data_IF_584606334584
#
_entry.id   IF_584606334584
#
_cell.length_a   1.000
_cell.length_b   1.000
_cell.length_c   1.000
_cell.angle_alpha   90.00
_cell.angle_beta   90.00
_cell.angle_gamma   90.00
#
_symmetry.space_group_name_H-M   'P 1'
#
loop_
_entity.id
_entity.type
_entity.pdbx_description
1 polymer ?
#
# COMPACT_ATOMS: atom_id res chain seq x y z
N UNK A 1 -29.20 -5.48 -17.66
CA UNK A 1 -28.26 -4.42 -16.76
C UNK A 1 -28.01 -5.26 -15.45
N UNK A 2 -27.18 -5.91 -15.45
CA UNK A 2 -26.42 -6.21 -14.06
C UNK A 2 -26.39 -5.21 -13.24
N UNK A 3 -27.02 -5.15 -12.23
CA UNK A 3 -26.83 -4.00 -11.32
C UNK A 3 -24.89 -4.05 -10.90
N UNK A 4 -24.25 -3.04 -11.78
CA UNK A 4 -22.20 -3.11 -11.42
C UNK A 4 -22.76 -3.41 -9.81
N UNK A 5 -21.89 -4.25 -9.12
CA UNK A 5 -22.18 -4.12 -7.92
C UNK A 5 -20.76 -3.40 -7.16
N UNK A 6 -21.15 -2.11 -7.10
CA UNK A 6 -20.05 -1.45 -6.28
C UNK A 6 -19.13 -2.20 -5.14
N UNK A 7 -17.88 -2.52 -5.75
CA UNK A 7 -16.73 -2.75 -4.93
C UNK A 7 -15.48 -2.26 -4.51
N UNK A 8 -15.74 -2.29 -3.08
CA UNK A 8 -14.46 -1.51 -2.07
C UNK A 8 -13.34 -1.90 -2.72
N UNK A 9 -12.45 -1.17 -2.06
CA UNK A 9 -10.48 -1.86 -2.02
C UNK A 9 -10.54 -2.80 -1.16
N UNK A 10 -9.69 -3.41 -1.46
CA UNK A 10 -9.45 -4.65 -0.16
C UNK A 10 -8.34 -3.73 0.80
N UNK A 11 -8.92 -4.40 1.78
CA UNK A 11 -8.29 -3.25 3.05
C UNK A 11 -6.60 -3.68 2.96
N UNK A 12 -6.17 -4.65 2.26
CA UNK A 12 -4.77 -5.29 2.36
C UNK A 12 -4.22 -4.18 1.69
N UNK A 13 -4.92 -3.86 0.44
CA UNK A 13 -3.74 -3.30 -0.99
C UNK A 13 -3.98 -1.89 -0.47
N UNK A 14 -5.40 -1.16 0.08
CA UNK A 14 -5.65 -0.03 0.63
C UNK A 14 -4.10 0.61 1.51
N UNK A 15 -3.82 -0.68 2.74
CA UNK A 15 -3.12 -0.52 3.33
C UNK A 15 -1.48 -0.94 3.05
N UNK A 16 -1.18 -1.20 1.75
CA UNK A 16 -0.22 -1.73 0.91
C UNK A 16 -0.03 -0.28 0.13
N UNK A 17 -0.88 0.53 -0.62
CA UNK A 17 -0.20 1.65 -1.03
C UNK A 17 0.15 3.12 -0.13
N UNK A 18 -1.12 2.99 0.72
CA UNK A 18 -0.24 4.05 2.06
C UNK A 18 1.15 3.66 2.09
N UNK A 19 1.50 2.37 2.07
CA UNK A 19 3.09 2.10 2.85
C UNK A 19 4.02 2.27 1.86
N UNK A 20 3.28 1.83 0.41
CA UNK A 20 4.58 2.14 -0.76
C UNK A 20 4.37 3.86 -1.31
N UNK A 21 3.43 4.57 -1.09
CA UNK A 21 3.66 6.08 -1.27
C UNK A 21 4.82 6.66 0.22
N UNK A 22 4.59 5.97 1.01
CA UNK A 22 5.46 6.63 1.71
C UNK A 22 7.05 5.95 1.88
N UNK A 23 7.12 4.76 1.43
CA UNK A 23 8.90 4.29 1.01
C UNK A 23 8.85 5.05 -0.28
N UNK A 24 8.23 5.36 -1.29
CA UNK A 24 8.60 6.33 -2.47
C UNK A 24 9.37 7.17 -2.25
N UNK A 25 8.63 7.99 -0.63
CA UNK A 25 9.23 9.27 -0.37
C UNK A 25 10.14 9.64 0.61
N UNK A 26 10.39 8.64 1.71
CA UNK A 26 11.10 8.94 2.46
C UNK A 26 12.54 7.76 1.52
N UNK A 27 12.60 6.87 0.50
CA UNK A 27 13.56 6.07 0.23
C UNK A 27 13.90 6.65 -0.96
N UNK A 28 13.01 6.79 -1.74
CA UNK A 28 13.36 6.93 -3.18
C UNK A 28 12.85 8.27 -3.54
N UNK A 29 13.03 9.04 -2.85
CA UNK A 29 13.15 10.72 -2.79
C UNK A 29 11.84 10.94 -4.08
N UNK A 30 10.90 10.22 -3.87
CA UNK A 30 9.44 11.08 -4.82
C UNK A 30 8.37 11.76 -4.37
N UNK A 31 8.35 12.96 -4.92
CA UNK A 31 7.08 13.54 -3.99
C UNK A 31 5.76 12.45 -4.42
N UNK A 32 5.29 12.90 -2.91
CA UNK A 32 3.92 11.78 -2.51
C UNK A 32 2.65 12.06 -3.69
N UNK A 33 2.60 13.20 -3.85
CA UNK A 33 1.57 13.71 -5.40
C UNK A 33 2.46 13.12 -6.42
N UNK A 34 2.74 12.23 -6.77
CA UNK A 34 3.16 11.73 -8.36
C UNK A 34 2.60 9.79 -7.69
N UNK A 35 3.43 9.72 -6.65
CA UNK A 35 2.81 8.20 -6.17
C UNK A 35 1.80 8.07 -5.41
N UNK A 36 0.73 9.44 -5.35
CA UNK A 36 -0.24 9.47 -4.77
C UNK A 36 -1.60 9.07 -6.16
N UNK A 37 -0.99 9.78 -7.06
CA UNK A 37 -1.96 9.94 -8.16
C UNK A 37 -1.15 8.36 -8.79
N UNK A 38 -0.56 7.68 -9.25
CA UNK A 38 -0.15 6.80 -9.52
C UNK A 38 -0.93 5.62 -9.10
N UNK A 39 -0.86 5.49 -8.08
CA UNK A 39 -1.53 4.09 -7.09
C UNK A 39 -3.56 4.52 -6.75
N UNK A 40 -3.76 6.16 -6.72
CA UNK A 40 -4.98 6.24 -6.92
C UNK A 40 -5.87 6.01 -8.63
N UNK A 41 -5.12 6.01 -9.47
CA UNK A 41 -5.39 5.71 -10.72
C UNK A 41 -5.90 4.42 -10.96
N UNK A 42 -4.74 3.69 -10.50
CA UNK A 42 -4.86 2.39 -10.61
C UNK A 42 -5.87 1.43 -9.56
N UNK A 43 -6.13 1.83 -8.75
CA UNK A 43 -7.22 2.02 -7.64
C UNK A 43 -8.62 1.91 -8.32
N UNK A 44 -9.06 3.43 -8.00
CA UNK A 44 -10.27 3.95 -8.99
C UNK A 44 -10.66 3.13 -10.41
N UNK A 45 -9.82 2.18 -11.31
CA UNK A 45 -10.41 1.71 -11.92
C UNK A 45 -10.75 0.01 -12.12
N UNK A 46 -10.69 -0.26 -10.53
CA UNK A 46 -10.93 -1.54 -10.06
C UNK A 46 -11.79 -1.36 -9.08
N UNK A 47 -12.33 -0.54 -8.87
CA UNK A 47 -12.77 -0.02 -7.42
C UNK A 47 -13.54 1.11 -7.47
N UNK A 48 -14.73 1.02 -6.96
CA UNK A 48 -15.91 2.42 -7.02
C UNK A 48 -15.46 3.12 -6.14
N UNK A 49 -15.15 3.70 -4.57
CA UNK A 49 -15.06 4.45 -3.60
C UNK A 49 -13.85 4.17 -3.51
N UNK A 50 -12.71 4.75 -3.94
CA UNK A 50 -10.83 5.33 -3.77
C UNK A 50 -10.86 6.37 -3.23
N UNK A 51 -11.09 7.64 -2.62
CA UNK A 51 -10.50 8.52 -2.07
C UNK A 51 -8.91 8.94 -1.92
N UNK A 52 -8.42 9.19 -2.67
CA UNK A 52 -7.07 9.92 -2.63
C UNK A 52 -6.79 10.76 -1.29
N UNK A 53 -7.69 11.11 -0.45
CA UNK A 53 -7.85 11.97 0.59
C UNK A 53 -7.16 10.94 1.40
N UNK A 54 -8.03 9.82 1.54
CA UNK A 54 -7.58 9.19 2.90
C UNK A 54 -6.71 8.51 2.96
N UNK A 55 -5.96 8.08 1.78
CA UNK A 55 -4.44 7.42 1.18
C UNK A 55 -3.63 8.21 1.69
N UNK A 56 -3.50 9.45 1.57
CA UNK A 56 -2.62 10.76 1.45
C UNK A 56 -2.64 11.21 2.96
N UNK A 57 -3.74 11.46 3.48
CA UNK A 57 -3.49 11.47 4.90
C UNK A 57 -3.21 10.14 5.63
N UNK A 58 -3.81 9.06 5.17
CA UNK A 58 -3.04 7.65 6.13
C UNK A 58 -1.58 7.56 6.12
N UNK A 59 -0.90 7.99 4.81
CA UNK A 59 0.71 8.30 4.40
C UNK A 59 1.51 9.55 5.53
N UNK A 60 0.62 10.63 5.38
CA UNK A 60 1.14 11.71 6.10
C UNK A 60 0.95 11.17 7.50
N UNK A 61 0.38 10.32 8.34
CA UNK A 61 0.46 9.98 10.10
C UNK A 61 1.40 8.96 9.88
N UNK A 62 1.53 8.15 8.87
CA UNK A 62 2.66 7.50 8.25
C UNK A 62 3.96 7.92 8.71
N UNK A 63 4.45 8.85 8.37
CA UNK A 63 5.16 10.13 7.94
C UNK A 63 5.72 9.99 9.13
N UNK A 64 4.47 11.24 9.83
CA UNK A 64 4.93 11.57 10.91
C UNK A 64 5.25 10.94 12.30
N UNK A 65 4.52 9.77 12.31
CA UNK A 65 4.83 9.12 13.00
C UNK A 65 6.37 7.99 13.31
N UNK A 66 6.44 8.02 12.21
CA UNK A 66 8.14 7.53 11.51
C UNK A 66 9.18 9.13 12.14
N UNK A 67 8.79 9.98 11.99
CA UNK A 67 9.20 11.06 12.47
C UNK A 67 9.35 11.30 13.80
N UNK A 68 8.44 10.76 14.91
CA UNK A 68 8.38 10.79 16.24
C UNK A 68 8.92 9.91 16.57
N UNK A 69 9.35 9.01 16.01
CA UNK A 69 10.27 8.07 16.87
C UNK A 69 11.36 8.18 17.08
N UNK A 70 12.14 9.05 16.22
CA UNK A 70 13.51 10.23 16.31
C UNK A 70 14.59 8.66 16.57
N UNK A 71 13.99 7.82 15.30
CA UNK A 71 15.21 7.04 15.32
C UNK A 71 16.34 6.72 14.26
N UNK A 72 17.44 6.17 14.69
CA UNK A 72 18.60 6.59 13.53
C UNK A 72 18.11 6.01 11.89
N UNK A 73 19.49 5.74 11.06
CA UNK A 73 19.28 5.38 9.97
C UNK A 73 18.20 4.52 9.34
N UNK A 74 17.78 3.86 10.37
CA UNK A 74 17.19 2.36 9.71
C UNK A 74 15.88 3.02 10.50
N UNK A 75 15.18 3.58 10.80
CA UNK A 75 13.44 3.90 10.55
C UNK A 75 12.99 3.73 9.68
N UNK A 76 13.19 3.71 8.74
CA UNK A 76 12.68 3.81 7.39
C UNK A 76 12.41 1.95 7.42
N UNK A 77 13.06 1.20 7.86
CA UNK A 77 12.91 0.03 7.23
C UNK A 77 11.82 -0.51 7.89
N UNK A 78 11.48 0.23 9.26
CA UNK A 78 10.14 -0.14 10.10
C UNK A 78 9.15 -0.47 8.95
N UNK A 79 8.88 0.79 8.03
CA UNK A 79 7.58 0.69 6.26
C UNK A 79 7.90 -0.21 5.66
N UNK A 80 9.60 -0.94 5.51
CA UNK A 80 9.73 -2.02 4.41
C UNK A 80 9.48 -3.84 5.23
N UNK A 81 9.78 -3.50 6.23
CA UNK A 81 9.18 -4.66 7.36
C UNK A 81 7.99 -4.52 6.97
N UNK A 82 6.79 -3.34 7.71
CA UNK A 82 5.64 -4.04 7.49
C UNK A 82 4.84 -3.76 6.21
N UNK A 83 5.31 -3.68 5.06
CA UNK A 83 4.96 -3.76 3.52
C UNK A 83 5.23 -5.65 3.46
N UNK A 84 6.56 -5.97 3.42
CA UNK A 84 6.61 -7.55 3.51
C UNK A 84 5.98 -8.34 4.41
N UNK A 85 5.42 -7.94 5.94
CA UNK A 85 4.70 -8.69 6.34
C UNK A 85 3.07 -8.70 5.65
N UNK A 86 2.40 -7.80 5.60
CA UNK A 86 1.26 -7.44 4.43
C UNK A 86 1.07 -8.48 3.63
N UNK A 87 1.92 -8.81 2.64
CA UNK A 87 2.63 -9.43 1.35
C UNK A 87 2.21 -10.50 1.50
N UNK A 88 3.61 -10.84 2.64
CA UNK A 88 3.70 -12.45 3.68
C UNK A 88 2.27 -13.54 4.06
N UNK A 89 0.95 -12.21 4.78
CA UNK A 89 -0.01 -12.94 5.63
C UNK A 89 -1.10 -13.09 4.29
N UNK A 90 -1.33 -11.68 3.08
CA UNK A 90 -1.80 -11.83 1.90
C UNK A 90 -1.96 -12.90 1.17
N UNK A 91 -0.68 -13.35 0.75
CA UNK A 91 -0.09 -13.80 -0.36
C UNK A 91 -1.05 -14.09 -1.77
N UNK A 92 -0.89 -12.69 -2.21
CA UNK A 92 -1.89 -12.05 -3.31
C UNK A 92 -1.22 -13.24 -4.70
N UNK A 93 -0.27 -13.57 -4.60
CA UNK A 93 0.24 -14.71 -5.96
C UNK A 93 -0.46 -15.95 -5.80
N UNK A 94 -0.43 -16.09 -4.59
CA UNK A 94 -1.13 -17.58 -4.76
C UNK A 94 -2.48 -18.49 -4.98
N UNK A 95 -2.37 -18.73 -6.18
CA UNK A 95 -3.62 -19.56 -6.47
C UNK A 95 -4.35 -20.58 -5.92
N UNK A 96 -4.95 -21.27 -5.51
CA UNK A 96 -5.45 -22.41 -5.28
C UNK A 96 -7.18 -22.39 -5.57
N UNK A 97 -7.59 -23.84 -5.80
CA UNK A 97 -8.73 -24.01 -6.45
C UNK A 97 -10.00 -23.37 -5.57
N UNK A 98 -10.20 -23.30 -4.06
CA UNK A 98 -10.67 -22.62 -3.13
C UNK A 98 -10.53 -21.23 -2.69
N UNK A 99 -9.48 -20.75 -3.57
CA UNK A 99 -8.94 -18.78 -3.05
C UNK A 99 -9.93 -18.31 -3.80
N UNK A 100 -10.61 -17.10 -3.02
CA UNK A 100 -10.98 -16.40 -3.51
C UNK A 100 -10.06 -15.05 -4.34
N UNK A 101 -9.87 -14.48 -5.45
CA UNK A 101 -8.65 -13.81 -5.49
C UNK A 101 -8.73 -12.74 -4.45
N UNK A 102 -7.15 -12.30 -4.27
CA UNK A 102 -6.80 -11.41 -3.36
C UNK A 102 -7.28 -9.92 -3.53
N UNK A 103 -7.38 -9.51 -5.01
CA UNK A 103 -7.75 -8.55 -5.73
C UNK A 103 -9.61 -8.05 -5.79
N UNK A 104 -10.62 -9.08 -5.56
CA UNK A 104 -11.88 -8.89 -5.02
C UNK A 104 -12.03 -7.53 -4.42
N UNK A 105 -12.58 -6.94 -4.98
CA UNK A 105 -13.59 -5.79 -3.90
C UNK A 105 -14.14 -6.24 -2.66
N UNK A 106 -14.19 -5.63 -1.96
CA UNK A 106 -15.36 -6.16 -0.92
C UNK A 106 -16.83 -5.11 -1.39
N UNK A 107 -18.09 -6.23 -0.71
CA UNK A 107 -19.12 -5.10 -0.55
C UNK A 107 -19.64 -4.19 -0.15
N UNK A 108 -18.35 -3.84 1.40
CA UNK A 108 -18.47 -2.87 2.53
C UNK A 108 -17.36 -2.50 2.23
N UNK A 109 -16.78 -1.24 2.63
CA UNK A 109 -15.85 -0.94 3.20
C UNK A 109 -15.11 -1.79 4.61
N UNK A 110 -13.84 -2.12 4.18
CA UNK A 110 -13.11 -2.75 5.67
C UNK A 110 -12.41 -2.10 5.93
N UNK A 111 -11.62 -1.11 5.66
CA UNK A 111 -10.67 -0.44 6.43
C UNK A 111 -10.88 0.99 6.85
N UNK A 112 -10.22 1.61 7.65
CA UNK A 112 -10.40 3.10 8.30
C UNK A 112 -8.62 3.15 8.44
N UNK A 113 -8.45 5.03 8.36
CA UNK A 113 -7.11 5.19 8.75
C UNK A 113 -6.92 4.98 10.20
N UNK A 114 -7.52 5.35 10.97
CA UNK A 114 -7.34 4.68 12.26
C UNK A 114 -6.80 3.24 12.36
N UNK A 115 -7.36 2.61 11.87
CA UNK A 115 -7.08 0.91 12.46
C UNK A 115 -5.86 1.03 11.27
N UNK A 116 -5.55 1.21 10.24
CA UNK A 116 -3.66 1.37 9.68
C UNK A 116 -3.24 1.93 10.35
N UNK A 117 -3.12 3.02 11.32
CA UNK A 117 -2.03 3.77 11.89
C UNK A 117 -1.83 2.87 13.26
N UNK A 118 -2.82 2.12 13.95
CA UNK A 118 -2.81 1.27 14.94
C UNK A 118 -2.72 0.17 14.79
N UNK A 119 -2.60 -0.45 13.56
CA UNK A 119 -1.97 -1.66 13.52
C UNK A 119 -0.62 -1.34 12.95
N UNK A 120 -0.14 -0.06 12.06
CA UNK A 120 1.59 0.06 11.85
C UNK A 120 2.19 0.53 13.07
N UNK A 121 1.48 0.81 13.99
CA UNK A 121 2.42 1.66 15.22
C UNK A 121 2.41 0.05 15.90
N UNK A 122 1.39 -0.83 16.47
CA UNK A 122 1.74 -2.18 16.83
C UNK A 122 2.75 -2.60 16.39
N UNK A 123 2.76 -2.82 14.98
CA UNK A 123 4.11 -3.41 14.09
C UNK A 123 5.39 -3.03 14.46
N UNK A 124 5.52 -1.47 14.85
CA UNK A 124 6.45 -0.66 14.81
C UNK A 124 7.24 -0.81 16.14
N UNK A 125 6.51 -1.13 17.12
CA UNK A 125 6.64 -1.99 18.58
C UNK A 125 7.15 -3.30 18.62
N UNK A 126 6.37 -4.32 18.45
CA UNK A 126 6.23 -5.15 18.13
C UNK A 126 7.79 -5.57 16.82
N UNK A 127 7.97 -5.03 16.15
CA UNK A 127 9.19 -5.77 15.08
C UNK A 127 11.04 -5.01 15.83
N UNK A 128 10.19 -4.28 17.22
CA UNK A 128 11.73 -3.16 17.62
C UNK A 128 12.02 -4.46 18.77
N UNK A 129 11.08 -5.50 19.53
CA UNK A 129 11.06 -6.13 20.66
C UNK A 129 11.59 -7.66 19.26
N UNK A 130 11.41 -7.42 18.62
CA UNK A 130 12.03 -9.05 17.86
C UNK A 130 10.67 -9.73 17.95
N UNK A 131 9.50 -9.37 18.15
CA UNK A 131 8.69 -10.47 18.12
C UNK A 131 7.45 -10.49 16.83
N UNK A 132 8.48 -9.75 15.39
CA UNK A 132 7.56 -9.87 13.99
C UNK A 132 9.02 -10.20 13.15
N UNK A 133 8.54 -10.94 12.12
CA UNK A 133 9.16 -10.85 10.89
C UNK A 133 9.85 -9.86 10.49
N UNK A 134 10.95 -10.05 9.87
CA UNK A 134 11.62 -8.72 9.41
C UNK A 134 11.67 -9.25 7.97
N UNK A 135 11.70 -8.02 7.09
CA UNK A 135 12.13 -8.34 5.79
C UNK A 135 13.88 -9.01 5.23
N UNK A 136 13.98 -10.05 4.68
CA UNK A 136 15.34 -10.18 4.47
C UNK A 136 16.03 -8.65 3.98
N UNK A 137 17.37 -8.67 4.55
CA UNK A 137 17.94 -7.58 3.69
C UNK A 137 18.35 -7.55 2.39
N UNK A 138 18.39 -6.48 2.05
CA UNK A 138 17.92 -6.09 0.44
C UNK A 138 16.59 -6.13 -0.07
N UNK A 139 15.92 -6.57 0.47
CA UNK A 139 14.43 -6.92 -0.06
C UNK A 139 13.55 -5.30 -0.33
N UNK A 140 13.21 -5.89 -1.56
CA UNK A 140 12.70 -4.16 -1.72
C UNK A 140 11.65 -5.18 -2.39
N UNK A 141 10.37 -4.07 -2.35
CA UNK A 141 8.85 -4.45 -2.97
C UNK A 141 8.53 -4.48 -4.40
N UNK A 142 9.90 -4.09 -5.51
CA UNK A 142 9.53 -4.06 -6.94
C UNK A 142 10.06 -5.98 -7.05
N UNK A 143 10.60 -6.01 -6.49
CA UNK A 143 11.36 -7.44 -6.76
C UNK A 143 10.26 -8.18 -6.06
N UNK A 144 9.50 -8.07 -5.35
CA UNK A 144 8.74 -8.98 -4.43
C UNK A 144 7.91 -9.62 -5.35
N UNK A 145 8.02 -11.36 -5.91
CA UNK A 145 7.24 -12.42 -6.63
C UNK A 145 5.81 -12.38 -6.30
N UNK A 146 5.30 -12.49 -4.80
CA UNK A 146 4.19 -12.71 -4.39
C UNK A 146 3.28 -11.51 -4.61
N UNK A 147 3.93 -10.61 -4.76
CA UNK A 147 2.20 -9.49 -5.07
C UNK A 147 1.64 -9.78 -6.24
N UNK A 148 1.61 -10.74 -7.45
CA UNK A 148 1.12 -10.38 -8.56
C UNK A 148 0.47 -9.56 -9.08
N UNK A 149 -0.72 -9.00 -9.22
CA UNK A 149 -1.15 -8.42 -10.05
C UNK A 149 -0.55 -6.52 -9.54
N UNK A 150 -0.52 -6.59 -8.85
CA UNK A 150 -0.11 -5.06 -7.80
C UNK A 150 1.26 -4.95 -8.71
N UNK A 151 2.19 -5.45 -8.68
CA UNK A 151 3.70 -5.85 -9.54
C UNK A 151 3.81 -4.83 -10.37
N UNK A 152 2.87 -4.91 -11.36
CA UNK A 152 2.36 -4.33 -12.57
C UNK A 152 2.81 -2.88 -12.66
N UNK A 153 1.48 -2.40 -11.91
CA UNK A 153 1.64 -0.76 -11.59
C UNK A 153 2.35 -0.66 -10.87
N UNK A 154 3.20 -1.13 -9.70
CA UNK A 154 4.55 -0.70 -8.89
C UNK A 154 5.28 -0.41 -9.43
N UNK A 155 6.11 -1.31 -10.66
CA UNK A 155 7.28 -1.19 -11.70
C UNK A 155 7.36 -0.09 -12.99
N UNK A 156 5.76 -0.13 -13.01
CA UNK A 156 5.43 0.82 -14.36
C UNK A 156 5.54 2.45 -14.18
N UNK A 157 6.29 2.77 -15.47
CA UNK A 157 6.35 4.49 -15.33
C UNK A 157 5.29 4.83 -15.39
N UNK A 158 4.82 6.17 -14.73
CA UNK A 158 4.06 7.15 -14.04
C UNK A 158 4.56 8.62 -14.18
N UNK A 159 4.48 9.23 -15.60
CA UNK A 159 4.49 10.57 -16.20
C UNK A 159 4.00 11.30 -15.88
N UNK A 160 4.41 12.90 -16.48
CA UNK A 160 3.17 13.85 -16.53
C UNK A 160 1.95 13.80 -17.43
N UNK A 161 2.53 13.01 -18.61
CA UNK A 161 1.49 12.83 -19.31
C UNK A 161 0.04 12.14 -19.60
N UNK A 162 0.58 10.42 -18.37
CA UNK A 162 -0.25 9.94 -17.56
C UNK A 162 -1.20 10.77 -16.48
N UNK A 163 -0.38 12.02 -15.74
CA UNK A 163 -1.37 12.91 -15.53
C UNK A 163 -2.49 14.01 -15.89
N UNK A 164 -1.98 14.12 -17.15
CA UNK A 164 -2.85 14.61 -17.98
C UNK A 164 -3.80 14.18 -18.53
N UNK A 165 -3.75 12.87 -19.00
CA UNK A 165 -4.62 11.92 -19.32
C UNK A 165 -5.77 11.67 -18.61
N UNK A 166 -5.24 11.39 -17.54
CA UNK A 166 -6.08 11.20 -16.41
C UNK A 166 -7.09 12.24 -15.93
N UNK A 167 -7.05 13.66 -16.24
CA UNK A 167 -7.73 14.97 -15.87
C UNK A 167 -8.72 15.06 -16.86
N UNK A 168 -8.68 15.02 -17.75
CA UNK A 168 -9.41 14.69 -19.22
C UNK A 168 -10.97 14.10 -19.40
N UNK A 169 -10.96 12.48 -18.25
CA UNK A 169 -11.71 12.10 -18.24
C UNK A 169 -12.40 12.11 -16.58
#
# INVERSE_FOLDING_TARGET
MSEDKKNYCPAWLFKLVSCVIVYDFIVRDRAIFFSLKKFTSYLSKKYDEVDSNEIETASNIIIQFLGELKIDKNTYLLINHFMYNIIRDKKPAEKGLLKKDPYNGTKTKEYSIDEIIQEFRVFCFACRSGLTRKSPTGWDIVNDNDLGEFREVLVSEFSIDDMIDNLID
#
